data_IF_229448600832
#
_entry.id   IF_229448600832
#
_cell.length_a   1.000
_cell.length_b   1.000
_cell.length_c   1.000
_cell.angle_alpha   90.00
_cell.angle_beta   90.00
_cell.angle_gamma   90.00
#
_symmetry.space_group_name_H-M   'P 1'
#
loop_
_entity.id
_entity.type
_entity.pdbx_description
1 polymer ?
#
# COMPACT_ATOMS: atom_id res chain seq x y z
N UNK A 1 -16.61 -10.93 -29.14
CA UNK A 1 -16.91 -10.28 -27.92
C UNK A 1 -14.77 -10.81 -27.93
N UNK A 2 -13.76 -9.77 -27.55
CA UNK A 2 -12.76 -10.16 -27.46
C UNK A 2 -12.71 -10.56 -25.79
N UNK A 3 -12.10 -11.75 -25.53
CA UNK A 3 -11.10 -12.67 -24.35
C UNK A 3 -10.38 -11.61 -23.45
N UNK A 4 -10.84 -10.67 -23.11
CA UNK A 4 -9.32 -9.97 -22.09
C UNK A 4 -8.62 -10.96 -21.14
N UNK A 5 -9.15 -11.80 -20.46
CA UNK A 5 -8.57 -12.79 -19.74
C UNK A 5 -7.78 -13.50 -20.57
N UNK A 6 -8.08 -14.46 -21.77
CA UNK A 6 -7.42 -15.25 -21.95
C UNK A 6 -6.08 -14.18 -22.88
N UNK A 7 -6.44 -12.96 -22.99
CA UNK A 7 -5.49 -11.92 -23.74
C UNK A 7 -4.46 -11.33 -22.42
N UNK A 8 -4.50 -11.46 -21.35
CA UNK A 8 -3.85 -11.27 -20.45
C UNK A 8 -2.90 -12.21 -19.86
N UNK A 9 -3.76 -13.73 -19.77
CA UNK A 9 -2.99 -14.36 -19.77
C UNK A 9 -2.14 -15.38 -20.71
N UNK A 10 -1.82 -14.52 -21.71
CA UNK A 10 -1.35 -15.13 -22.91
C UNK A 10 -0.30 -13.81 -22.54
N UNK A 11 -0.08 -12.76 -22.19
CA UNK A 11 0.42 -11.71 -22.15
C UNK A 11 1.58 -12.51 -20.93
N UNK A 12 0.90 -12.35 -19.42
CA UNK A 12 1.66 -13.15 -18.42
C UNK A 12 2.60 -14.44 -18.63
N UNK A 13 2.54 -15.47 -19.65
CA UNK A 13 2.69 -16.44 -19.88
C UNK A 13 4.35 -15.64 -21.04
N UNK A 14 4.24 -15.06 -21.69
CA UNK A 14 5.14 -14.36 -22.51
C UNK A 14 6.22 -13.74 -22.23
N UNK A 15 5.78 -12.46 -21.31
CA UNK A 15 6.46 -11.53 -20.66
C UNK A 15 7.59 -11.95 -20.00
N UNK A 16 9.01 -11.85 -20.26
CA UNK A 16 10.40 -11.99 -19.95
C UNK A 16 10.86 -10.21 -19.46
N UNK A 17 11.98 -10.92 -18.63
CA UNK A 17 12.23 -9.57 -17.88
C UNK A 17 12.57 -8.38 -19.05
N UNK A 18 13.38 -8.98 -19.97
CA UNK A 18 13.97 -8.02 -20.80
C UNK A 18 12.74 -6.97 -22.02
N UNK A 19 11.70 -7.54 -21.60
CA UNK A 19 10.33 -6.27 -22.38
C UNK A 19 10.36 -5.75 -21.49
N UNK A 20 10.95 -5.63 -20.14
CA UNK A 20 10.70 -4.59 -18.87
C UNK A 20 11.11 -3.07 -19.78
N UNK A 21 10.85 -1.81 -19.70
CA UNK A 21 10.91 -0.63 -20.30
C UNK A 21 12.05 -0.18 -18.91
N UNK A 22 13.13 0.35 -19.39
CA UNK A 22 13.87 0.68 -18.08
C UNK A 22 13.48 1.25 -17.12
N UNK A 23 12.60 2.64 -16.91
CA UNK A 23 11.96 3.52 -16.36
C UNK A 23 10.45 2.09 -15.25
N UNK A 24 10.17 1.50 -15.96
CA UNK A 24 9.32 0.13 -15.02
C UNK A 24 10.38 -0.76 -13.95
N UNK A 25 11.97 -1.16 -14.85
CA UNK A 25 12.72 -1.90 -14.10
C UNK A 25 13.44 -0.75 -13.26
N UNK A 26 13.27 0.61 -13.13
CA UNK A 26 13.89 1.38 -12.25
C UNK A 26 12.43 1.25 -10.96
N UNK A 27 11.08 1.95 -11.34
CA UNK A 27 10.08 1.85 -10.40
C UNK A 27 10.23 0.40 -9.73
N UNK A 28 10.45 -0.59 -10.39
CA UNK A 28 10.27 -1.62 -9.28
C UNK A 28 10.95 -1.62 -8.28
N UNK A 29 12.26 -1.06 -8.18
CA UNK A 29 13.13 -1.03 -7.07
C UNK A 29 13.12 -0.39 -6.02
N UNK A 30 12.29 0.52 -6.73
CA UNK A 30 12.32 1.99 -5.64
C UNK A 30 10.93 1.56 -4.76
N UNK A 31 9.86 0.49 -5.72
CA UNK A 31 8.65 -0.07 -5.22
C UNK A 31 9.18 -1.16 -4.09
N UNK A 32 10.29 -2.01 -4.64
CA UNK A 32 10.75 -2.71 -3.59
C UNK A 32 11.10 -2.47 -2.29
N UNK A 33 11.73 -1.35 -2.21
CA UNK A 33 12.42 -0.74 -1.37
C UNK A 33 11.37 -0.15 -0.36
N UNK A 34 10.38 0.61 -1.11
CA UNK A 34 9.50 1.13 -0.76
C UNK A 34 8.49 0.30 0.39
N UNK A 35 8.00 -0.98 -0.24
CA UNK A 35 7.23 -2.15 0.40
C UNK A 35 7.87 -3.00 1.46
N UNK A 36 9.35 -2.91 1.71
CA UNK A 36 10.43 -3.40 2.31
C UNK A 36 10.38 -2.26 3.63
N UNK A 37 10.43 -1.42 3.50
CA UNK A 37 10.39 -0.29 4.82
C UNK A 37 9.05 -0.51 4.99
N UNK A 38 8.01 -0.64 4.56
CA UNK A 38 6.32 0.01 5.46
C UNK A 38 6.97 -1.40 6.18
N UNK A 39 6.88 -2.85 5.40
CA UNK A 39 6.78 -3.98 6.26
C UNK A 39 7.51 -4.14 7.59
N UNK A 40 8.91 -3.45 7.43
CA UNK A 40 10.09 -3.62 8.43
C UNK A 40 9.48 -2.39 9.19
N UNK A 41 9.31 -0.87 9.28
CA UNK A 41 8.77 0.04 9.88
C UNK A 41 7.22 -0.51 11.08
N UNK A 42 6.60 -1.54 10.25
CA UNK A 42 5.55 -1.94 10.86
C UNK A 42 5.40 -2.61 11.43
N UNK A 43 6.36 -3.85 11.38
CA UNK A 43 7.24 -5.28 12.02
C UNK A 43 7.17 -4.63 13.59
N UNK A 44 7.98 -3.61 14.00
CA UNK A 44 8.10 -2.57 15.21
C UNK A 44 6.60 -2.70 15.88
N UNK A 45 5.57 -2.75 15.63
CA UNK A 45 4.54 -2.09 16.03
C UNK A 45 3.98 -3.24 17.13
N UNK A 46 3.47 -3.20 18.63
CA UNK A 46 2.97 -4.18 19.65
C UNK A 46 2.15 -5.33 19.17
N UNK A 47 0.96 -4.90 18.42
CA UNK A 47 0.00 -5.67 18.00
C UNK A 47 0.98 -6.76 16.66
N UNK A 48 1.66 -6.53 15.98
CA UNK A 48 2.56 -7.24 14.71
C UNK A 48 3.49 -7.75 15.23
N UNK A 49 3.87 -7.79 16.60
CA UNK A 49 5.15 -8.73 17.17
C UNK A 49 4.08 -9.33 18.02
N UNK A 50 2.96 -9.22 18.92
CA UNK A 50 2.70 -9.94 19.33
C UNK A 50 1.95 -11.38 18.41
N UNK A 51 1.06 -11.03 17.35
CA UNK A 51 0.81 -11.35 16.32
C UNK A 51 1.62 -12.21 15.65
N UNK A 52 2.86 -11.83 15.20
CA UNK A 52 4.04 -12.39 14.60
C UNK A 52 4.43 -13.49 15.38
N UNK A 53 4.62 -13.62 16.84
CA UNK A 53 4.96 -14.34 17.98
C UNK A 53 4.20 -15.32 18.16
N UNK A 54 2.62 -15.26 18.29
CA UNK A 54 1.62 -16.84 17.89
C UNK A 54 2.17 -17.60 17.09
N UNK A 55 2.35 -16.85 15.80
CA UNK A 55 2.52 -17.86 14.36
C UNK A 55 3.33 -18.16 14.05
N UNK A 56 4.09 -17.71 14.03
CA UNK A 56 5.43 -18.02 14.55
C UNK A 56 6.16 -19.50 15.23
N UNK A 57 5.37 -19.27 16.41
CA UNK A 57 5.66 -20.34 17.04
C UNK A 57 5.39 -21.82 16.58
N UNK A 58 6.30 -22.73 16.66
CA UNK A 58 6.19 -23.91 16.04
C UNK A 58 6.20 -23.82 14.81
N UNK A 59 6.03 -22.87 14.29
CA UNK A 59 6.22 -22.67 12.68
C UNK A 59 7.14 -23.40 12.07
N UNK A 60 7.19 -24.13 10.86
CA UNK A 60 8.55 -24.57 10.05
C UNK A 60 8.33 -24.34 8.88
N UNK A 61 9.58 -23.47 8.22
CA UNK A 61 9.52 -23.17 7.15
C UNK A 61 10.73 -22.16 6.63
N UNK A 62 10.86 -22.16 5.21
CA UNK A 62 12.18 -21.27 4.73
C UNK A 62 11.64 -19.57 4.71
N UNK A 63 10.66 -19.18 4.69
CA UNK A 63 10.20 -17.82 4.14
C UNK A 63 10.73 -16.73 5.61
N UNK A 64 10.62 -15.70 5.36
CA UNK A 64 11.07 -14.54 6.73
C UNK A 64 10.31 -13.86 6.56
N UNK A 65 9.90 -13.65 7.86
CA UNK A 65 9.07 -12.56 8.40
C UNK A 65 10.21 -11.48 8.82
N UNK A 66 10.13 -10.30 7.68
CA UNK A 66 10.62 -9.33 7.82
C UNK A 66 10.56 -8.53 9.17
N UNK A 67 11.74 -7.74 9.34
CA UNK A 67 11.89 -7.24 10.98
C UNK A 67 12.39 -7.81 11.81
N UNK A 68 11.55 -8.78 12.07
CA UNK A 68 12.26 -9.84 13.96
C UNK A 68 12.99 -11.04 12.46
N UNK A 69 12.55 -11.51 11.66
CA UNK A 69 13.57 -12.59 10.80
C UNK A 69 13.26 -13.93 11.42
N UNK A 70 12.04 -14.49 11.91
CA UNK A 70 11.82 -15.78 11.95
C UNK A 70 11.65 -16.13 10.48
N UNK A 71 12.04 -17.38 10.51
CA UNK A 71 11.41 -18.09 9.08
C UNK A 71 10.21 -19.13 9.92
N UNK A 72 9.33 -19.04 8.21
CA UNK A 72 7.71 -19.57 9.01
C UNK A 72 7.34 -20.14 7.36
N UNK A 73 6.09 -20.72 7.55
CA UNK A 73 5.84 -21.07 6.48
C UNK A 73 5.25 -20.42 5.26
N UNK A 74 5.38 -20.21 3.67
CA UNK A 74 5.08 -19.55 2.92
C UNK A 74 4.04 -18.23 3.07
N UNK A 75 2.97 -18.78 3.12
CA UNK A 75 1.64 -18.75 3.33
C UNK A 75 1.53 -17.37 4.54
N UNK A 76 2.10 -17.87 5.70
CA UNK A 76 2.04 -17.57 7.07
C UNK A 76 3.03 -16.18 6.86
N UNK A 77 4.02 -15.92 6.61
CA UNK A 77 5.28 -15.25 6.16
C UNK A 77 4.32 -13.70 5.23
N UNK A 78 4.02 -14.53 4.44
CA UNK A 78 2.93 -13.82 3.27
C UNK A 78 1.86 -12.40 4.39
N UNK A 79 1.29 -13.73 5.16
CA UNK A 79 0.12 -13.27 6.07
C UNK A 79 0.74 -11.73 6.64
N UNK A 80 1.74 -12.12 7.55
CA UNK A 80 2.05 -11.94 8.36
C UNK A 80 3.22 -10.19 7.89
N UNK A 81 4.16 -10.01 7.02
CA UNK A 81 4.59 -9.18 5.84
C UNK A 81 3.52 -8.54 5.57
N UNK A 82 2.61 -8.90 4.76
CA UNK A 82 1.63 -8.20 4.14
C UNK A 82 1.03 -7.05 5.48
N UNK A 83 0.45 -7.53 6.80
CA UNK A 83 -0.40 -7.24 7.61
C UNK A 83 0.38 -5.82 8.11
N UNK A 84 2.56 -6.07 8.32
CA UNK A 84 3.15 -5.33 8.92
C UNK A 84 3.13 -4.39 7.68
N UNK A 85 3.05 -4.28 6.79
CA UNK A 85 3.44 -3.53 5.78
C UNK A 85 2.42 -2.38 5.61
N UNK A 86 1.10 -2.72 6.18
CA UNK A 86 -0.24 -1.78 5.90
C UNK A 86 -0.13 -1.01 7.32
N UNK A 87 0.53 -1.06 8.04
CA UNK A 87 0.22 -0.91 9.58
C UNK A 87 0.15 0.56 9.80
N UNK A 88 1.44 0.84 9.02
CA UNK A 88 2.27 2.80 9.27
C UNK A 88 1.31 3.48 8.21
N UNK A 89 0.27 3.00 7.34
CA UNK A 89 0.03 3.55 6.19
C UNK A 89 1.17 4.73 5.35
N UNK A 90 2.37 4.16 5.50
CA UNK A 90 3.71 4.00 4.49
C UNK A 90 3.45 3.40 3.43
N UNK A 91 2.84 2.30 2.82
CA UNK A 91 3.09 2.09 2.34
C UNK A 91 2.88 2.66 0.50
N UNK A 92 3.39 2.04 -0.36
CA UNK A 92 3.36 2.88 -1.84
C UNK A 92 1.46 2.89 -2.28
N UNK A 93 0.68 3.08 -3.45
CA UNK A 93 -0.37 2.95 -4.07
C UNK A 93 -0.31 3.62 -5.62
N UNK A 94 -1.67 3.22 -5.94
CA UNK A 94 -2.01 3.14 -7.43
C UNK A 94 -2.97 4.17 -7.44
N UNK A 95 -2.97 5.20 -8.04
CA UNK A 95 -4.62 6.39 -7.84
C UNK A 95 -5.52 5.99 -8.52
N UNK A 96 -5.52 5.59 -9.61
CA UNK A 96 -6.26 4.73 -10.53
C UNK A 96 -6.61 3.56 -10.44
N UNK A 97 -6.10 2.59 -9.70
CA UNK A 97 -6.80 1.34 -8.86
C UNK A 97 -7.21 1.57 -7.40
N UNK A 98 -7.51 2.56 -7.15
CA UNK A 98 -7.71 3.50 -5.79
C UNK A 98 -7.15 2.23 -4.41
N UNK A 99 -6.10 1.95 -4.32
CA UNK A 99 -5.51 0.76 -3.48
C UNK A 99 -3.89 0.89 -3.52
N UNK A 100 -3.34 -0.47 -2.82
CA UNK A 100 -2.46 -0.61 -2.79
C UNK A 100 -1.40 -1.69 -3.55
N UNK A 101 -1.12 -2.02 -4.77
CA UNK A 101 -0.96 -3.06 -5.35
C UNK A 101 0.11 -3.77 -4.80
N UNK A 102 1.39 -2.96 -4.51
CA UNK A 102 3.01 -3.78 -4.62
C UNK A 102 2.82 -4.28 -3.08
N UNK A 103 2.16 -3.88 -1.86
CA UNK A 103 1.91 -4.46 -0.64
C UNK A 103 1.06 -5.73 -0.61
N UNK A 104 -0.09 -5.97 -1.55
CA UNK A 104 -0.46 -7.53 -1.49
C UNK A 104 0.28 -8.55 -2.53
N UNK A 105 0.91 -7.83 -3.06
CA UNK A 105 1.88 -8.81 -4.21
C UNK A 105 3.49 -9.51 -3.57
N UNK A 106 3.96 -8.07 -3.15
CA UNK A 106 5.55 -8.57 -2.82
C UNK A 106 5.51 -9.39 -1.75
N UNK A 107 4.90 -9.78 -0.47
CA UNK A 107 4.75 -10.03 0.32
C UNK A 107 4.84 -11.84 0.17
N UNK A 108 3.89 -12.08 -0.68
CA UNK A 108 3.63 -13.49 -1.18
C UNK A 108 4.99 -13.75 -2.27
N UNK A 109 4.91 -13.00 -3.35
CA UNK A 109 6.51 -12.96 -4.01
C UNK A 109 7.64 -13.30 -3.33
N UNK A 110 7.98 -12.36 -2.68
CA UNK A 110 9.37 -12.68 -1.66
C UNK A 110 9.02 -13.72 -1.25
N UNK A 111 8.36 -14.01 -0.29
CA UNK A 111 8.42 -15.45 0.23
C UNK A 111 8.59 -16.93 -0.33
N UNK A 112 7.42 -16.53 -1.67
CA UNK A 112 7.75 -17.84 -2.46
C UNK A 112 8.81 -17.97 -2.85
N UNK A 113 9.76 -16.86 -3.55
CA UNK A 113 10.78 -16.39 -3.73
C UNK A 113 12.07 -17.28 -3.01
N UNK A 114 11.58 -16.34 -1.64
CA UNK A 114 12.91 -17.38 -0.51
C UNK A 114 12.76 -18.79 -0.54
N UNK A 115 11.36 -19.59 -0.22
CA UNK A 115 11.21 -21.13 -0.11
C UNK A 115 11.97 -21.54 -0.91
N UNK A 116 12.06 -20.78 -3.03
CA UNK A 116 12.17 -21.63 -3.87
C UNK A 116 13.98 -21.25 -4.10
N UNK A 117 14.84 -20.47 -3.44
CA UNK A 117 16.00 -19.80 -3.96
C UNK A 117 16.08 -19.47 -4.91
N UNK A 118 14.61 -18.11 -5.65
CA UNK A 118 14.82 -18.04 -6.86
C UNK A 118 15.67 -16.49 -6.55
N UNK A 119 16.07 -16.02 -8.01
CA UNK A 119 16.95 -14.91 -8.84
C UNK A 119 15.91 -13.57 -8.55
N UNK A 120 16.47 -13.01 -7.81
CA UNK A 120 15.95 -11.57 -7.97
C UNK A 120 15.57 -10.63 -8.95
N UNK A 121 15.46 -10.95 -10.38
CA UNK A 121 14.96 -10.74 -11.72
C UNK A 121 13.82 -11.35 -11.20
N UNK A 122 13.70 -12.56 -11.17
CA UNK A 122 12.32 -13.64 -11.30
C UNK A 122 11.67 -12.97 -10.43
N UNK A 123 11.90 -12.23 -9.15
CA UNK A 123 11.06 -11.85 -8.13
C UNK A 123 10.69 -9.87 -9.30
N UNK A 124 11.41 -9.60 -9.41
CA UNK A 124 11.37 -7.90 -9.98
C UNK A 124 10.17 -8.46 -11.14
N UNK A 125 10.30 -9.05 -11.81
CA UNK A 125 9.47 -9.79 -13.29
C UNK A 125 7.98 -10.23 -12.62
N UNK A 126 8.45 -10.94 -11.55
CA UNK A 126 7.00 -11.33 -10.85
C UNK A 126 6.19 -10.28 -9.83
N UNK A 127 6.58 -9.38 -9.43
CA UNK A 127 6.14 -8.01 -8.94
C UNK A 127 5.78 -7.37 -10.08
N UNK A 128 6.11 -6.98 -10.61
CA UNK A 128 5.77 -6.01 -11.68
C UNK A 128 4.60 -6.94 -12.76
N UNK A 129 4.70 -7.77 -12.86
CA UNK A 129 2.96 -8.28 -13.38
C UNK A 129 1.55 -8.56 -12.40
N UNK A 130 2.67 -9.29 -11.16
CA UNK A 130 0.98 -9.14 -10.47
C UNK A 130 0.89 -8.02 -9.51
N UNK A 131 1.92 -6.41 -9.83
CA UNK A 131 1.30 -5.32 -9.57
C UNK A 131 0.08 -4.70 -10.89
N UNK A 132 0.76 -5.25 -12.04
CA UNK A 132 -0.20 -4.88 -13.35
C UNK A 132 -1.66 -5.66 -13.03
N UNK A 133 -1.61 -6.75 -13.17
CA UNK A 133 -3.12 -7.68 -12.87
C UNK A 133 -3.79 -6.62 -11.88
N UNK A 134 -3.26 -7.01 -10.86
CA UNK A 134 -4.08 -5.67 -9.90
C UNK A 134 -4.73 -4.74 -9.51
N UNK A 135 -3.64 -3.68 -10.17
CA UNK A 135 -4.39 -2.18 -10.63
C UNK A 135 -5.23 -2.33 -12.07
N UNK A 136 -5.05 -3.12 -12.32
CA UNK A 136 -5.78 -2.98 -14.10
C UNK A 136 -7.44 -3.42 -13.48
N UNK A 137 -7.50 -4.74 -12.50
CA UNK A 137 -8.66 -5.32 -11.71
C UNK A 137 -8.95 -4.39 -11.27
N UNK A 138 -8.38 -3.32 -10.18
CA UNK A 138 -9.04 -1.82 -9.59
C UNK A 138 -9.16 -1.13 -10.47
N UNK A 139 -8.68 -0.97 -11.71
CA UNK A 139 -9.03 -0.03 -12.51
C UNK A 139 -10.50 -0.37 -13.10
N UNK A 140 -10.43 -1.23 -13.73
CA UNK A 140 -11.83 -2.14 -14.45
C UNK A 140 -12.71 -1.93 -13.05
N UNK A 141 -12.69 -1.80 -11.90
CA UNK A 141 -13.70 -2.27 -11.05
C UNK A 141 -14.67 -0.93 -10.28
N UNK A 142 -15.68 -0.24 -10.00
CA UNK A 142 -16.33 0.69 -9.55
C UNK A 142 -16.86 -0.30 -8.27
N UNK A 143 -15.62 -1.07 -6.88
CA UNK A 143 -15.88 -1.51 -5.80
C UNK A 143 -16.96 -1.08 -5.16
N UNK A 144 -17.94 -1.24 -4.22
CA UNK A 144 -19.56 -0.81 -3.65
C UNK A 144 -18.90 0.02 -2.77
N UNK A 145 -19.37 1.09 -2.14
CA UNK A 145 -18.91 1.80 -1.17
C UNK A 145 -18.74 1.15 -0.28
N UNK A 146 -19.74 0.57 0.03
CA UNK A 146 -19.18 -0.06 1.58
C UNK A 146 -18.57 -0.78 1.86
N UNK A 147 -17.37 -1.14 0.50
CA UNK A 147 -16.23 -2.58 0.81
C UNK A 147 -14.97 -1.32 0.74
N UNK A 148 -14.05 -1.73 1.29
CA UNK A 148 -12.41 -1.42 1.47
C UNK A 148 -11.96 -2.59 0.82
N UNK A 149 -11.04 -1.64 -0.52
CA UNK A 149 -10.41 -2.44 -1.40
C UNK A 149 -9.09 -2.94 -1.35
N UNK A 150 -8.18 -3.08 -0.16
CA UNK A 150 -7.44 -4.06 0.41
C UNK A 150 -8.20 -5.21 0.81
N UNK A 151 -7.35 -6.23 0.77
CA UNK A 151 -7.95 -7.41 0.48
C UNK A 151 -8.73 -7.68 -0.63
N UNK A 152 -8.95 -7.29 -1.53
CA UNK A 152 -9.73 -7.84 -2.74
C UNK A 152 -8.91 -8.32 -3.41
N UNK A 153 -8.68 -7.28 -4.98
CA UNK A 153 -8.55 -7.45 -5.88
C UNK A 153 -6.54 -7.99 -5.67
N UNK A 154 -6.33 -7.00 -5.13
CA UNK A 154 -4.61 -7.60 -4.61
C UNK A 154 -4.19 -9.15 -4.09
N UNK A 155 -5.28 -9.98 -3.95
CA UNK A 155 -5.09 -11.58 -3.47
C UNK A 155 -5.11 -12.15 -5.45
N UNK A 156 -5.52 -11.40 -6.20
CA UNK A 156 -5.56 -12.00 -7.86
C UNK A 156 -4.16 -11.68 -8.13
N UNK A 157 -3.50 -10.63 -7.85
CA UNK A 157 -2.53 -9.82 -8.12
C UNK A 157 -1.14 -10.90 -7.43
N UNK A 158 -1.18 -11.03 -6.58
CA UNK A 158 -0.76 -12.16 -5.16
C UNK A 158 -0.26 -13.31 -5.70
N UNK A 159 -1.34 -13.94 -6.62
CA UNK A 159 -1.63 -14.95 -6.96
C UNK A 159 -0.93 -15.21 -8.29
N UNK A 160 -0.75 -14.01 -8.72
CA UNK A 160 -0.43 -14.41 -10.43
C UNK A 160 1.48 -14.09 -10.38
N UNK A 161 1.79 -13.26 -8.99
CA UNK A 161 3.39 -13.44 -9.07
C UNK A 161 3.68 -14.42 -8.56
N UNK A 162 3.14 -15.50 -7.65
CA UNK A 162 3.30 -16.39 -7.31
C UNK A 162 3.30 -17.92 -8.10
N UNK A 163 2.34 -17.27 -9.18
CA UNK A 163 2.01 -18.66 -10.31
C UNK A 163 3.47 -18.26 -10.86
N UNK A 164 4.08 -16.73 -11.55
CA UNK A 164 4.52 -16.38 -12.54
C UNK A 164 6.44 -16.93 -11.82
N UNK A 165 6.24 -16.65 -10.67
CA UNK A 165 7.82 -17.47 -10.24
C UNK A 165 7.79 -18.61 -10.36
N UNK A 166 6.79 -19.43 -10.07
CA UNK A 166 6.70 -21.06 -10.27
C UNK A 166 6.24 -21.62 -11.59
N UNK A 167 6.45 -20.56 -12.43
CA UNK A 167 7.27 -20.87 -14.07
C UNK A 167 5.50 -21.53 -15.15
N UNK A 168 3.93 -20.94 -14.27
CA UNK A 168 3.14 -21.19 -14.97
C UNK A 168 3.14 -20.69 -16.47
N UNK A 169 2.34 -21.90 -17.07
CA UNK A 169 1.63 -21.31 -18.56
C UNK A 169 0.43 -20.72 -18.65
N UNK A 170 -0.11 -20.44 -20.14
CA UNK A 170 -1.08 -19.53 -20.08
C UNK A 170 -2.32 -19.88 -19.39
N UNK A 171 -2.60 -21.22 -19.59
CA UNK A 171 -3.85 -22.22 -19.02
C UNK A 171 -3.36 -22.26 -17.42
N UNK A 172 -2.51 -22.25 -17.18
CA UNK A 172 -2.45 -22.15 -15.49
C UNK A 172 -2.22 -20.97 -14.76
N UNK A 173 -2.04 -19.53 -15.53
CA UNK A 173 -2.55 -18.57 -15.36
C UNK A 173 -3.90 -18.33 -15.24
N UNK A 174 -4.68 -18.31 -16.11
CA UNK A 174 -5.66 -18.57 -16.39
C UNK A 174 -6.71 -18.83 -15.07
N UNK A 175 -6.64 -20.45 -14.85
CA UNK A 175 -6.84 -21.10 -13.61
C UNK A 175 -6.53 -20.49 -12.14
N UNK A 176 -5.31 -19.91 -11.99
CA UNK A 176 -4.84 -18.58 -10.79
C UNK A 176 -5.72 -17.86 -10.93
N UNK A 177 -6.20 -17.05 -11.80
CA UNK A 177 -6.68 -16.39 -11.90
C UNK A 177 -7.93 -16.26 -11.12
N UNK A 178 -9.48 -17.35 -11.99
CA UNK A 178 -10.12 -17.91 -11.70
C UNK A 178 -10.35 -18.22 -10.09
N UNK A 179 -9.45 -18.91 -9.73
CA UNK A 179 -9.90 -19.52 -8.41
C UNK A 179 -9.18 -18.54 -7.19
N UNK A 180 -7.86 -18.12 -7.44
CA UNK A 180 -7.91 -16.28 -6.67
C UNK A 180 -9.02 -15.34 -6.53
N UNK A 181 -10.23 -15.39 -7.48
CA UNK A 181 -11.49 -14.40 -7.48
C UNK A 181 -11.70 -14.07 -6.78
N UNK A 182 -11.89 -15.29 -6.34
CA UNK A 182 -13.53 -15.75 -5.02
C UNK A 182 -12.11 -15.94 -3.87
N UNK A 183 -11.20 -15.86 -3.33
CA UNK A 183 -10.35 -16.04 -2.30
C UNK A 183 -10.17 -14.22 -1.83
N UNK A 184 -10.94 -13.38 -2.50
CA UNK A 184 -10.64 -11.66 -1.65
C UNK A 184 -12.03 -11.86 -0.46
N UNK A 185 -11.14 -10.57 0.42
CA UNK A 185 -11.76 -10.49 1.11
C UNK A 185 -13.55 -9.67 0.99
N UNK A 186 -14.95 -9.97 1.77
CA UNK A 186 -15.80 -9.37 1.91
C UNK A 186 -15.83 -8.05 2.71
N UNK A 187 -14.57 -7.08 3.01
CA UNK A 187 -14.40 -6.30 3.90
C UNK A 187 -15.67 -4.93 4.23
N UNK A 188 -15.09 -4.17 5.06
CA UNK A 188 -16.32 -3.21 5.16
C UNK A 188 -15.48 -1.88 5.26
N UNK A 189 -15.95 -0.74 4.83
CA UNK A 189 -15.30 0.45 4.62
C UNK A 189 -15.30 1.30 6.20
N UNK A 190 -16.25 1.05 6.88
CA UNK A 190 -16.68 1.02 8.10
C UNK A 190 -15.74 0.68 9.08
N UNK A 191 -14.79 -0.20 8.72
CA UNK A 191 -13.91 -0.51 9.46
C UNK A 191 -12.79 0.44 9.78
N UNK A 192 -12.38 0.85 8.76
CA UNK A 192 -11.46 1.59 8.37
C UNK A 192 -11.82 3.82 9.33
N UNK A 193 -13.06 3.37 9.15
CA UNK A 193 -13.18 5.06 9.85
C UNK A 193 -13.48 5.00 11.30
N UNK A 194 -13.52 3.45 11.74
CA UNK A 194 -14.56 3.64 13.23
C UNK A 194 -13.10 2.92 13.79
N UNK A 195 -11.39 2.97 12.97
CA UNK A 195 -10.53 2.52 13.63
C UNK A 195 -10.35 0.89 13.73
N UNK A 196 -11.09 0.22 13.53
CA UNK A 196 -11.31 -1.38 13.65
C UNK A 196 -9.70 -1.37 12.90
N UNK A 197 -8.97 -1.97 13.94
CA UNK A 197 -7.28 -2.36 13.57
C UNK A 197 -7.33 -3.37 12.56
N UNK A 198 -8.27 -4.67 12.38
CA UNK A 198 -8.23 -5.65 11.58
C UNK A 198 -8.06 -5.34 9.78
N UNK A 199 -8.76 -4.06 9.80
CA UNK A 199 -7.80 -3.37 8.60
C UNK A 199 -6.94 -3.97 8.30
N UNK A 200 -5.55 -3.56 9.21
CA UNK A 200 -4.20 -3.91 8.83
C UNK A 200 -3.86 -4.90 8.69
N UNK A 201 -5.00 -6.26 8.83
CA UNK A 201 -4.50 -7.57 8.16
C UNK A 201 -5.22 -8.06 6.93
N UNK A 202 -5.77 -7.00 5.81
CA UNK A 202 -6.32 -7.31 4.73
C UNK A 202 -5.04 -7.54 3.94
N UNK A 203 -4.60 -6.47 3.78
CA UNK A 203 -3.39 -7.21 2.40
C UNK A 203 -2.61 -8.56 3.09
N UNK A 204 -2.45 -8.65 4.55
CA UNK A 204 -1.87 -9.63 4.87
C UNK A 204 -2.41 -10.82 4.37
N UNK A 205 -3.84 -10.66 4.73
CA UNK A 205 -4.95 -11.77 4.14
C UNK A 205 -4.78 -12.12 2.80
N UNK A 206 -4.60 -11.18 1.58
CA UNK A 206 -4.53 -11.26 0.83
C UNK A 206 -3.55 -11.54 0.29
N UNK A 207 -1.83 -11.97 0.80
CA UNK A 207 -0.66 -12.43 0.62
C UNK A 207 -0.92 -13.85 0.88
N UNK A 208 -1.76 -14.00 2.15
CA UNK A 208 -1.64 -15.65 2.40
C UNK A 208 -2.63 -16.59 1.54
N UNK A 209 -3.52 -15.66 0.83
CA UNK A 209 -4.82 -16.55 0.16
C UNK A 209 -4.28 -16.73 -1.05
N UNK A 210 -3.35 -15.78 -1.87
CA UNK A 210 -2.36 -15.59 -2.83
C UNK A 210 -1.31 -17.03 -3.12
N UNK A 211 -0.39 -17.47 -2.31
CA UNK A 211 0.15 -18.66 -1.82
C UNK A 211 -0.74 -19.74 -1.69
N UNK A 212 -1.89 -19.85 -1.27
CA UNK A 212 -2.71 -20.77 -1.22
C UNK A 212 -3.74 -21.20 -2.21
N UNK A 213 -3.63 -19.78 -3.03
CA UNK A 213 -4.85 -20.15 -5.02
C UNK A 213 -3.75 -20.94 -5.64
N UNK A 214 -2.36 -20.87 -5.65
CA UNK A 214 -1.74 -21.10 -6.73
C UNK A 214 -0.99 -22.91 -5.93
N UNK A 215 -1.55 -23.19 -4.72
CA UNK A 215 -1.54 -24.76 -3.99
C UNK A 215 -2.27 -25.11 -4.04
N UNK A 216 -3.52 -24.37 -4.19
CA UNK A 216 -5.05 -25.33 -5.00
C UNK A 216 -4.86 -25.49 -6.70
N UNK A 217 -4.82 -24.66 -7.28
CA UNK A 217 -4.20 -24.85 -8.94
C UNK A 217 -3.69 -26.10 -8.95
N UNK A 218 -2.23 -26.72 -8.38
CA UNK A 218 -1.37 -27.48 -8.48
C UNK A 218 -2.15 -28.36 -7.71
N UNK A 219 -3.03 -29.01 -6.97
CA UNK A 219 -3.75 -29.84 -6.30
C UNK A 219 -4.89 -29.97 -7.50
N UNK A 220 -5.13 -29.57 -8.35
CA UNK A 220 -6.46 -29.91 -9.38
C UNK A 220 -7.81 -29.23 -9.09
N UNK A 221 -7.49 -28.00 -8.06
CA UNK A 221 -8.61 -27.21 -7.94
C UNK A 221 -9.47 -26.39 -9.16
N UNK A 222 -10.56 -25.73 -9.45
CA UNK A 222 -10.73 -25.10 -10.54
C UNK A 222 -11.48 -24.20 -10.02
N UNK A 223 -11.32 -23.18 -10.31
CA UNK A 223 -12.74 -21.87 -10.07
C UNK A 223 -13.72 -21.58 -11.37
N UNK A 224 -13.97 -20.13 -11.08
CA UNK A 224 -15.35 -20.11 -12.19
C UNK A 224 -14.54 -19.86 -13.80
N UNK A 225 -15.27 -19.97 -14.72
CA UNK A 225 -14.68 -19.84 -15.93
C UNK A 225 -14.04 -18.39 -16.30
N UNK A 226 -14.86 -17.62 -15.77
CA UNK A 226 -14.53 -15.67 -15.73
C UNK A 226 -14.85 -15.64 -14.21
N UNK A 227 -13.63 -16.30 -13.78
CA UNK A 227 -14.05 -15.39 -11.99
C UNK A 227 -14.51 -13.76 -11.53
N UNK A 228 -13.51 -13.38 -12.54
CA UNK A 228 -13.09 -11.88 -12.49
C UNK A 228 -14.98 -11.09 -12.82
N UNK A 229 -15.28 -11.61 -14.02
CA UNK A 229 -16.73 -11.32 -14.36
C UNK A 229 -17.75 -11.87 -13.50
N UNK A 230 -17.53 -12.27 -12.66
CA UNK A 230 -18.81 -13.06 -11.67
C UNK A 230 -18.47 -12.26 -10.33
N UNK A 231 -16.95 -12.25 -10.21
CA UNK A 231 -16.65 -11.27 -8.68
C UNK A 231 -16.97 -9.93 -9.08
N UNK A 232 -16.07 -9.42 -9.69
CA UNK A 232 -16.46 -7.78 -9.83
C UNK A 232 -17.73 -7.20 -10.61
N UNK A 233 -18.17 -8.00 -11.38
CA UNK A 233 -19.32 -8.13 -12.07
C UNK A 233 -20.56 -8.04 -11.39
N UNK A 234 -21.00 -8.50 -10.57
CA UNK A 234 -21.98 -9.25 -9.62
C UNK A 234 -21.54 -9.15 -8.22
N UNK A 235 -20.67 -9.53 -7.45
CA UNK A 235 -20.69 -9.51 -6.19
C UNK A 235 -20.19 -8.14 -5.29
N UNK A 236 -18.66 -7.67 -6.35
CA UNK A 236 -18.12 -6.92 -4.91
C UNK A 236 -17.89 -5.63 -5.30
N UNK A 237 -18.50 -5.46 -6.78
CA UNK A 237 -18.52 -3.75 -7.66
C UNK A 237 -19.75 -3.70 -7.67
N UNK A 238 -19.91 -2.68 -8.12
CA UNK A 238 -21.05 -1.37 -8.72
C UNK A 238 -21.30 -1.59 -10.29
N UNK A 239 -19.74 -1.47 -10.93
CA UNK A 239 -19.66 -1.80 -11.81
C UNK A 239 -18.33 -2.43 -12.73
N UNK A 240 -18.47 -2.90 -13.51
CA UNK A 240 -16.97 -3.68 -13.82
C UNK A 240 -17.05 -3.86 -15.90
N UNK A 241 -15.75 -3.05 -16.06
CA UNK A 241 -15.15 -2.81 -17.16
C UNK A 241 -13.90 -4.11 -17.66
N UNK A 242 -14.24 -5.16 -18.38
CA UNK A 242 -13.47 -6.01 -18.47
C UNK A 242 -12.23 -5.62 -19.62
N UNK A 243 -12.30 -4.38 -20.80
CA UNK A 243 -11.52 -3.95 -21.21
C UNK A 243 -10.52 -3.18 -20.30
N UNK A 244 -10.20 -2.57 -19.32
CA UNK A 244 -9.20 -2.35 -18.41
C UNK A 244 -8.06 -3.39 -18.25
N UNK A 245 -8.38 -4.96 -18.53
CA UNK A 245 -7.62 -5.62 -18.22
C UNK A 245 -6.17 -5.92 -19.55
N UNK A 246 -6.72 -5.32 -20.40
CA UNK A 246 -5.72 -5.31 -21.56
C UNK A 246 -5.74 -4.11 -22.70
N UNK A 247 -6.49 -2.74 -22.13
CA UNK A 247 -5.96 -1.38 -22.40
C UNK A 247 -5.05 -1.20 -22.17
N UNK A 248 -3.78 -0.88 -23.58
CA UNK A 248 -2.54 -0.27 -23.46
C UNK A 248 -1.43 -1.67 -22.86
N UNK A 249 -1.64 -2.76 -22.58
CA UNK A 249 -0.94 -3.76 -22.35
C UNK A 249 0.12 -4.25 -23.12
N UNK A 250 1.09 -4.08 -22.17
CA UNK A 250 2.54 -4.15 -22.53
C UNK A 250 3.30 -2.83 -22.78
N UNK A 251 2.26 -1.58 -22.66
CA UNK A 251 3.05 -0.58 -23.69
C UNK A 251 2.72 0.16 -22.40
N UNK A 252 1.60 0.75 -21.64
CA UNK A 252 1.19 1.46 -19.75
C UNK A 252 1.48 0.32 -18.75
N UNK A 253 2.50 0.10 -18.10
CA UNK A 253 2.49 0.06 -17.00
C UNK A 253 2.03 0.87 -15.91
N UNK A 254 1.41 -0.14 -14.86
CA UNK A 254 0.76 0.60 -14.03
C UNK A 254 1.48 1.21 -12.65
N UNK A 255 2.32 0.00 -12.52
CA UNK A 255 3.17 0.21 -11.50
C UNK A 255 4.58 1.49 -11.45
N UNK A 256 4.72 2.10 -12.89
CA UNK A 256 5.11 3.12 -13.08
C UNK A 256 4.38 4.44 -13.00
N UNK A 257 3.49 4.22 -13.03
CA UNK A 257 1.91 5.24 -12.45
C UNK A 257 1.47 5.18 -11.08
N UNK A 258 2.22 4.41 -10.24
CA UNK A 258 2.41 5.01 -8.94
C UNK A 258 2.53 6.47 -8.28
N UNK A 259 2.12 5.93 -6.69
CA UNK A 259 2.56 7.40 -5.32
C UNK A 259 3.82 6.85 -4.70
N UNK A 260 4.52 7.13 -3.72
CA UNK A 260 4.71 7.40 -2.48
C UNK A 260 4.23 8.15 -1.61
N UNK A 261 4.47 7.55 -0.80
CA UNK A 261 4.08 8.47 0.80
C UNK A 261 4.86 8.50 1.66
N UNK A 262 5.20 9.85 1.81
CA UNK A 262 5.97 10.61 3.40
C UNK A 262 5.01 11.08 4.55
N UNK A 263 3.24 11.38 4.13
CA UNK A 263 2.78 11.46 5.43
C UNK A 263 2.53 9.96 6.16
N UNK A 264 2.46 9.40 7.28
CA UNK A 264 2.07 8.15 7.88
C UNK A 264 0.74 8.15 7.84
N UNK A 265 0.04 8.69 7.33
CA UNK A 265 -1.94 8.35 7.41
C UNK A 265 -2.16 8.30 5.97
N UNK A 266 -3.53 8.09 5.62
CA UNK A 266 -4.35 7.70 4.70
C UNK A 266 -3.76 8.79 3.62
N UNK A 267 -3.91 8.48 2.35
CA UNK A 267 -3.34 9.57 0.98
C UNK A 267 -4.40 10.69 0.89
N UNK A 268 -5.51 10.32 1.58
CA UNK A 268 -6.54 11.24 1.55
C UNK A 268 -6.59 12.59 2.54
N UNK A 269 -5.77 12.45 3.27
CA UNK A 269 -5.24 13.45 3.90
C UNK A 269 -4.06 14.56 3.23
N UNK A 270 -3.48 13.99 2.36
CA UNK A 270 -2.01 14.27 1.92
C UNK A 270 -1.95 15.59 1.66
N UNK A 271 -2.70 15.67 0.57
CA UNK A 271 -3.00 17.08 -0.11
C UNK A 271 -3.81 18.40 0.81
N UNK A 272 -4.59 18.02 2.01
CA UNK A 272 -4.23 18.74 3.41
C UNK A 272 -2.90 19.33 4.04
N UNK A 273 -2.18 18.18 4.24
CA UNK A 273 -0.64 18.44 4.73
C UNK A 273 0.17 19.02 3.93
N UNK A 274 0.08 18.53 2.75
CA UNK A 274 0.88 19.45 1.48
C UNK A 274 0.72 20.49 1.67
N UNK A 275 -0.13 21.59 1.49
CA UNK A 275 -1.07 23.02 1.93
C UNK A 275 -0.13 23.30 2.86
N UNK A 276 -0.91 22.84 3.65
CA UNK A 276 -0.40 23.43 5.38
C UNK A 276 1.46 23.24 5.59
N UNK A 277 1.84 22.55 4.68
CA UNK A 277 3.24 22.50 4.74
C UNK A 277 4.12 23.68 4.24
N UNK A 278 3.31 23.98 3.07
CA UNK A 278 3.65 25.21 2.27
C UNK A 278 3.13 26.52 3.03
N UNK A 279 1.82 26.74 3.41
CA UNK A 279 1.71 27.89 4.29
C UNK A 279 2.68 28.20 5.44
N UNK A 280 2.79 26.66 6.39
CA UNK A 280 3.63 27.32 7.35
C UNK A 280 5.29 28.03 7.09
N UNK A 281 5.72 27.48 6.05
CA UNK A 281 6.71 27.53 5.22
C UNK A 281 7.42 29.38 4.56
N UNK A 282 5.86 29.55 4.37
CA UNK A 282 5.84 30.89 3.57
C UNK A 282 5.71 32.10 4.81
N UNK A 283 4.79 31.45 6.12
CA UNK A 283 4.32 32.07 6.81
C UNK A 283 4.36 31.62 8.45
N UNK A 284 5.23 31.75 9.06
CA UNK A 284 5.35 30.54 10.39
C UNK A 284 4.31 31.02 11.47
N UNK A 285 3.79 30.13 11.75
CA UNK A 285 2.38 30.49 12.47
C UNK A 285 2.41 29.98 14.15
N UNK A 286 2.27 30.84 15.39
CA UNK A 286 2.32 29.97 16.40
C UNK A 286 0.71 29.54 16.11
N UNK A 287 1.14 28.28 17.35
CA UNK A 287 -0.44 27.13 17.44
C UNK A 287 -1.63 27.95 18.05
N UNK A 288 -0.80 28.58 19.16
CA UNK A 288 -2.03 29.44 19.78
C UNK A 288 -2.43 30.83 19.12
N UNK A 289 -2.14 31.28 18.03
CA UNK A 289 -2.83 32.25 16.97
C UNK A 289 -3.54 31.53 16.35
N UNK A 290 -4.15 30.52 16.23
CA UNK A 290 -4.96 29.76 15.57
C UNK A 290 -6.05 29.85 15.98
N UNK A 291 -7.39 30.76 15.63
CA UNK A 291 -8.59 30.55 15.55
C UNK A 291 -9.26 29.27 15.10
N UNK A 292 -9.01 28.76 13.64
CA UNK A 292 -9.38 27.51 12.89
C UNK A 292 -9.23 27.82 12.04
N UNK A 293 -9.29 26.11 11.52
CA UNK A 293 -9.09 25.64 10.28
C UNK A 293 -9.74 25.02 9.22
N UNK A 294 -10.07 25.33 7.96
CA UNK A 294 -10.97 25.06 7.35
C UNK A 294 -10.10 24.22 6.14
N UNK A 295 -10.83 22.80 6.04
CA UNK A 295 -10.19 22.32 4.60
C UNK A 295 -11.31 21.66 4.04
N UNK A 296 -11.21 22.02 2.48
CA UNK A 296 -12.30 21.89 1.63
C UNK A 296 -11.42 20.38 0.94
N UNK A 297 -12.17 19.63 0.04
CA UNK A 297 -11.49 18.85 -0.50
C UNK A 297 -12.43 17.54 -1.00
N UNK A 298 -12.69 16.54 -1.91
CA UNK A 298 -13.52 15.74 -2.56
C UNK A 298 -14.31 14.78 -1.72
N UNK A 299 -15.46 14.18 -1.94
CA UNK A 299 -16.10 13.45 -0.79
C UNK A 299 -15.43 12.16 -0.23
N UNK A 300 -14.81 11.59 -0.90
CA UNK A 300 -14.08 10.60 0.09
C UNK A 300 -13.32 10.53 1.26
N UNK A 301 -12.41 11.91 0.71
CA UNK A 301 -11.66 12.69 1.61
C UNK A 301 -12.59 13.20 2.96
N UNK A 302 -13.12 14.21 2.41
CA UNK A 302 -14.20 14.92 3.70
C UNK A 302 -14.95 14.14 4.51
N UNK A 303 -15.14 12.68 4.58
CA UNK A 303 -15.80 11.31 5.52
C UNK A 303 -14.39 11.08 6.12
N UNK A 304 -13.50 11.65 6.37
CA UNK A 304 -12.20 11.52 6.99
C UNK A 304 -12.33 12.93 8.32
N UNK A 305 -13.44 13.00 8.80
CA UNK A 305 -14.03 14.28 9.36
C UNK A 305 -13.90 14.23 11.24
N UNK A 306 -13.68 12.57 11.56
CA UNK A 306 -13.49 12.35 12.93
C UNK A 306 -12.24 13.29 13.79
N UNK A 307 -12.69 14.22 14.58
CA UNK A 307 -12.02 15.58 15.74
C UNK A 307 -11.39 14.39 16.70
N UNK A 308 -12.25 13.14 17.09
CA UNK A 308 -11.62 12.71 18.34
C UNK A 308 -11.31 11.25 17.64
N UNK A 309 -10.40 10.85 17.10
CA UNK A 309 -9.85 9.68 16.83
C UNK A 309 -8.91 8.57 18.33
N UNK A 310 -10.17 7.58 18.44
CA UNK A 310 -9.21 6.56 19.55
C UNK A 310 -8.38 5.90 19.54
N UNK A 311 -7.93 5.79 18.37
CA UNK A 311 -6.64 5.08 18.35
C UNK A 311 -5.67 5.47 17.00
N UNK A 312 -4.76 4.57 17.17
CA UNK A 312 -3.58 4.67 16.31
C UNK A 312 -4.25 5.05 14.48
N UNK A 313 -4.96 3.80 14.72
CA UNK A 313 -5.49 3.42 12.89
C UNK A 313 -6.56 5.04 12.52
N UNK A 314 -7.14 5.17 13.19
CA UNK A 314 -8.48 6.21 13.31
C UNK A 314 -7.69 7.55 13.26
N UNK A 315 -6.71 7.54 14.00
CA UNK A 315 -5.42 8.96 13.69
C UNK A 315 -5.15 9.20 12.01
N UNK A 316 -4.77 7.95 11.58
CA UNK A 316 -4.36 8.05 10.34
C UNK A 316 -5.58 8.03 9.54
N UNK A 317 -6.55 8.07 9.63
CA UNK A 317 -8.09 8.15 9.24
C UNK A 317 -8.90 9.40 9.40
N UNK A 318 -8.11 10.53 9.98
CA UNK A 318 -9.09 11.55 10.33
C UNK A 318 -7.87 12.48 9.80
N UNK A 319 -8.52 13.88 9.05
CA UNK A 319 -7.99 15.09 8.76
C UNK A 319 -7.41 15.87 9.74
N UNK A 320 -8.87 16.53 10.44
CA UNK A 320 -8.52 16.96 12.02
C UNK A 320 -7.34 16.91 12.14
N UNK A 321 -7.21 15.39 13.05
CA UNK A 321 -5.84 15.50 13.75
C UNK A 321 -4.68 15.41 12.72
N UNK A 322 -4.90 14.47 11.64
CA UNK A 322 -3.39 14.61 10.82
C UNK A 322 -3.23 16.28 10.72
N UNK A 323 -4.22 17.34 10.49
CA UNK A 323 -3.62 18.62 10.43
C UNK A 323 -3.26 19.29 11.76
N UNK A 324 -3.89 18.71 12.76
CA UNK A 324 -3.60 19.23 13.93
C UNK A 324 -2.42 18.97 14.38
N UNK A 325 -1.83 17.35 14.52
CA UNK A 325 -0.80 17.08 15.17
C UNK A 325 0.29 17.30 14.23
N UNK A 326 0.51 17.56 12.88
CA UNK A 326 1.60 18.06 11.81
C UNK A 326 1.38 19.41 12.12
N UNK A 327 0.77 20.31 12.67
CA UNK A 327 1.20 21.59 13.27
C UNK A 327 1.86 21.82 14.33
N UNK A 328 1.22 20.55 15.51
CA UNK A 328 1.70 20.90 16.64
C UNK A 328 3.50 20.14 16.96
N UNK A 329 3.52 19.20 15.75
CA UNK A 329 4.89 18.36 15.52
C UNK A 329 6.09 18.71 14.62
N UNK A 330 5.38 19.72 13.95
CA UNK A 330 6.33 20.26 12.53
C UNK A 330 6.34 19.40 12.08
N UNK A 331 5.75 17.79 12.12
CA UNK A 331 6.16 16.56 10.84
C UNK A 331 5.11 15.95 10.89
N UNK A 332 4.15 15.73 9.72
CA UNK A 332 3.71 14.29 9.97
C UNK A 332 3.84 12.58 9.45
N UNK A 333 5.32 12.94 9.97
CA UNK A 333 6.11 11.44 10.00
C UNK A 333 5.33 10.43 11.11
N UNK A 334 5.94 9.28 11.65
CA UNK A 334 5.14 8.22 12.34
C UNK A 334 5.00 8.83 13.94
N UNK A 335 5.89 9.74 14.44
CA UNK A 335 5.52 10.13 15.45
C UNK A 335 4.34 11.31 15.48
N UNK A 336 3.94 11.52 14.54
CA UNK A 336 2.77 12.07 14.71
C UNK A 336 1.25 11.47 14.59
N UNK A 337 1.51 9.93 14.77
CA UNK A 337 0.08 9.14 14.73
C UNK A 337 0.43 7.76 15.89
N UNK A 338 0.80 8.42 16.74
CA UNK A 338 1.25 7.35 18.08
C UNK A 338 0.22 7.51 18.97
N UNK A 339 -0.04 6.69 19.82
CA UNK A 339 -1.03 6.91 21.17
C UNK A 339 -0.29 8.47 22.04
N UNK A 340 1.19 8.19 21.87
CA UNK A 340 1.12 9.32 22.62
C UNK A 340 0.47 10.73 22.05
N UNK A 341 0.90 11.03 20.75
CA UNK A 341 0.09 12.40 20.21
C UNK A 341 -1.18 12.77 20.01
N UNK A 342 -1.95 10.88 20.20
CA UNK A 342 -3.49 11.16 20.62
C UNK A 342 -3.56 11.64 21.94
N UNK A 343 -2.55 11.36 22.96
CA UNK A 343 -3.10 11.69 24.32
C UNK A 343 -2.42 13.29 24.68
N UNK A 344 -2.35 13.87 23.77
CA UNK A 344 -1.80 15.41 23.83
C UNK A 344 -3.13 15.86 23.43
N UNK A 345 -3.56 16.66 24.86
CA UNK A 345 -4.46 18.30 24.48
C UNK A 345 -4.12 18.73 23.67
N UNK A 346 -3.17 19.36 23.51
CA UNK A 346 -2.75 20.23 22.66
C UNK A 346 -3.28 20.16 21.39
N UNK A 347 -3.15 18.72 20.55
CA UNK A 347 -3.51 18.05 19.20
C UNK A 347 -4.32 17.90 19.36
N UNK A 348 -5.42 17.41 20.08
CA UNK A 348 -7.08 17.30 20.37
C UNK A 348 -7.83 18.99 20.41
N UNK A 349 -7.15 19.73 21.19
CA UNK A 349 -7.95 20.79 21.15
C UNK A 349 -7.95 21.30 19.70
N UNK A 350 -6.18 21.42 19.28
CA UNK A 350 -6.69 21.88 17.69
C UNK A 350 -7.22 21.20 16.78
N UNK A 351 -7.58 19.77 16.63
CA UNK A 351 -8.49 18.57 16.28
C UNK A 351 -9.76 19.60 15.64
N UNK A 352 -10.42 19.67 17.27
CA UNK A 352 -11.39 20.32 17.60
C UNK A 352 -12.01 21.57 16.44
N UNK A 353 -10.99 22.23 16.44
CA UNK A 353 -11.33 23.76 15.59
C UNK A 353 -10.96 23.43 13.55
N UNK A 354 -10.86 22.02 13.63
CA UNK A 354 -10.60 21.70 12.36
C UNK A 354 -11.97 21.49 11.18
N UNK A 355 -12.37 21.87 10.47
CA UNK A 355 -13.96 22.01 9.43
C UNK A 355 -13.13 21.02 8.17
N UNK A 356 -13.57 19.96 8.16
CA UNK A 356 -13.42 19.36 6.96
C UNK A 356 -15.12 19.11 5.62
N UNK A 357 -15.01 19.61 4.82
CA UNK A 357 -15.88 19.86 3.98
C UNK A 357 -15.64 19.31 2.37
N UNK A 358 -16.58 18.67 2.09
CA UNK A 358 -16.79 18.24 0.39
C UNK A 358 -16.98 20.09 -0.04
N UNK A 359 -15.98 19.77 -1.83
CA UNK A 359 -16.30 20.91 -2.15
C UNK A 359 -16.59 20.03 -3.62
N UNK A 360 -17.84 19.97 -4.02
CA UNK A 360 -18.30 19.28 -5.33
C UNK A 360 -17.44 19.77 -6.93
N UNK A 361 -16.35 20.63 -6.77
CA UNK A 361 -15.76 20.86 -7.93
C UNK A 361 -14.47 19.92 -7.85
N UNK A 362 -14.07 19.98 -6.43
CA UNK A 362 -13.15 19.43 -6.68
C UNK A 362 -13.46 17.60 -6.43
N UNK A 363 -14.47 17.13 -6.22
CA UNK A 363 -15.08 15.69 -6.49
C UNK A 363 -14.96 15.52 -7.81
N UNK A 364 -15.18 16.13 -8.14
CA UNK A 364 -15.44 16.13 -10.39
C UNK A 364 -13.81 15.79 -10.69
N UNK A 365 -12.95 15.88 -9.87
CA UNK A 365 -11.18 16.12 -10.48
C UNK A 365 -10.85 14.52 -9.81
N UNK A 366 -11.64 13.62 -8.77
CA UNK A 366 -11.20 12.54 -8.81
C UNK A 366 -11.85 11.75 -10.21
N UNK A 367 -10.96 10.60 -10.75
CA UNK A 367 -9.76 9.73 -9.92
C UNK A 367 -8.34 10.77 -10.31
N UNK A 368 -8.33 11.72 -11.74
CA UNK A 368 -6.96 11.97 -11.94
C UNK A 368 -6.42 12.81 -11.33
N UNK A 369 -7.21 13.35 -9.72
CA UNK A 369 -6.16 14.33 -9.56
C UNK A 369 -7.10 14.14 -7.50
N UNK A 370 -6.22 14.54 -6.64
CA UNK A 370 -6.34 14.47 -5.05
C UNK A 370 -6.54 15.91 -4.73
N UNK A 371 -7.51 17.36 -4.86
CA UNK A 371 -7.03 18.30 -4.77
C UNK A 371 -7.39 18.42 -3.09
N UNK A 372 -7.15 19.58 -2.49
CA UNK A 372 -7.31 20.55 -1.30
C UNK A 372 -6.82 21.62 -1.46
N UNK A 373 -7.76 22.38 -0.63
CA UNK A 373 -7.78 24.25 0.21
C UNK A 373 -7.86 23.74 1.58
N UNK A 374 -6.74 24.63 1.90
CA UNK A 374 -6.69 24.72 3.16
C UNK A 374 -6.59 26.15 3.62
N UNK A 375 -7.51 26.98 4.72
CA UNK A 375 -8.11 28.30 4.60
C UNK A 375 -7.49 28.31 6.60
N UNK A 376 -6.84 28.88 6.64
CA UNK A 376 -5.99 29.22 8.41
C UNK A 376 -6.43 30.36 8.95
N UNK A 377 -7.58 30.49 9.51
CA UNK A 377 -7.95 31.69 9.91
C UNK A 377 -7.46 31.88 11.69
N UNK A 378 -6.32 33.37 11.67
CA UNK A 378 -5.75 33.38 12.94
C UNK A 378 -6.67 34.50 13.96
N UNK A 379 -6.39 35.01 15.26
CA UNK A 379 -7.28 35.30 16.19
C UNK A 379 -6.87 37.12 15.73
N UNK A 380 -6.33 37.21 14.76
CA UNK A 380 -6.13 38.06 15.01
C UNK A 380 -7.04 38.99 13.38
N UNK A 381 -7.61 37.98 12.58
CA UNK A 381 -8.71 38.26 11.38
C UNK A 381 -7.53 37.94 10.43
N UNK A 382 -6.36 37.70 10.36
CA UNK A 382 -5.56 37.39 9.40
C UNK A 382 -5.82 35.40 8.88
N UNK A 383 -6.21 35.34 6.91
CA UNK A 383 -6.42 34.27 6.75
C UNK A 383 -5.33 33.82 5.88
N UNK A 384 -4.52 32.84 6.47
CA UNK A 384 -3.95 31.94 5.31
C UNK A 384 -4.28 31.06 4.59
N UNK A 385 -4.27 31.27 3.16
CA UNK A 385 -4.73 30.29 2.38
C UNK A 385 -3.65 29.45 1.09
N UNK A 386 -4.03 28.63 1.34
CA UNK A 386 -3.36 27.93 -0.04
C UNK A 386 -4.11 26.60 -0.83
N UNK A 387 -3.53 25.70 -1.41
CA UNK A 387 -4.11 25.06 -2.68
C UNK A 387 -3.66 23.97 -3.43
N UNK A 388 -3.27 23.06 -3.33
CA UNK A 388 -3.04 21.82 -4.44
C UNK A 388 -4.16 21.16 -5.33
N UNK A 389 -3.48 20.82 -6.42
CA UNK A 389 -4.43 20.10 -7.54
C UNK A 389 -3.78 18.61 -7.68
N UNK A 390 -2.76 18.65 -7.04
CA UNK A 390 -1.67 16.91 -6.79
C UNK A 390 -1.57 16.81 -5.30
N UNK A 391 -0.69 15.57 -4.65
CA UNK A 391 -0.11 15.57 -3.75
C UNK A 391 1.26 14.62 -4.47
N UNK A 392 2.18 15.53 -3.29
CA UNK A 392 3.57 15.10 -3.21
C UNK A 392 3.41 13.34 -3.36
N UNK A 393 4.58 13.29 -4.22
CA UNK A 393 4.83 11.49 -4.63
C UNK A 393 4.01 10.69 -5.49
N UNK A 394 3.52 11.77 -6.09
CA UNK A 394 2.55 11.32 -7.49
C UNK A 394 3.40 10.98 -8.63
N UNK A 395 2.78 10.38 -9.65
CA UNK A 395 3.89 9.94 -10.66
C UNK A 395 4.00 11.77 -11.36
N UNK A 396 3.30 12.75 -11.27
CA UNK A 396 3.23 13.81 -11.73
C UNK A 396 3.63 14.52 -11.22
N UNK A 397 3.95 14.41 -9.83
CA UNK A 397 5.08 15.39 -8.90
C UNK A 397 5.95 14.35 -8.14
N UNK A 398 6.65 13.36 -8.53
CA UNK A 398 7.36 12.50 -7.89
C UNK A 398 8.57 12.73 -6.91
N UNK A 399 8.63 12.21 -5.55
CA UNK A 399 9.99 12.49 -4.59
C UNK A 399 10.96 12.39 -5.87
N UNK A 400 12.38 12.76 -4.88
CA UNK A 400 13.41 12.42 -5.30
C UNK A 400 13.95 11.34 -4.78
N UNK A 401 15.08 10.83 -5.51
CA UNK A 401 15.48 9.41 -4.75
C UNK A 401 16.24 9.97 -3.30
N UNK A 402 16.40 10.73 -3.31
CA UNK A 402 17.09 11.06 -1.88
C UNK A 402 16.24 11.17 -0.63
N UNK A 403 14.55 11.66 -0.86
CA UNK A 403 13.36 11.88 -0.17
C UNK A 403 13.63 9.99 0.17
N UNK A 404 13.10 9.09 -1.33
CA UNK A 404 13.05 7.75 -0.72
C UNK A 404 13.71 7.08 0.00
N UNK A 405 15.16 7.28 -0.53
CA UNK A 405 16.33 6.89 0.93
C UNK A 405 16.04 7.22 2.18
N UNK A 406 16.04 8.50 2.61
CA UNK A 406 15.53 9.10 4.12
C UNK A 406 14.25 8.14 4.73
N UNK A 407 13.11 8.00 3.66
CA UNK A 407 11.98 6.98 4.11
C UNK A 407 12.44 6.13 4.45
N UNK A 408 13.17 4.50 3.49
CA UNK A 408 13.76 3.72 3.63
C UNK A 408 14.30 3.79 4.85
N UNK A 409 15.64 4.43 5.14
CA UNK A 409 16.01 4.30 6.51
C UNK A 409 15.10 4.59 7.34
N UNK A 410 14.54 5.51 7.41
CA UNK A 410 13.84 6.45 8.49
C UNK A 410 12.86 5.25 9.40
N UNK A 411 12.40 3.88 8.13
CA UNK A 411 11.24 3.10 8.61
C UNK A 411 12.35 1.56 9.16
N UNK A 412 13.01 1.75 8.33
CA UNK A 412 13.85 0.39 8.69
C UNK A 412 14.94 0.49 9.85
N UNK A 413 15.44 1.59 10.31
CA UNK A 413 16.12 1.51 11.43
C UNK A 413 15.47 1.67 12.87
N UNK A 414 14.15 1.59 12.19
CA UNK A 414 13.47 0.88 13.74
C UNK A 414 13.65 -0.22 14.37
N UNK A 415 13.90 -0.84 13.65
CA UNK A 415 14.39 -2.45 13.93
C UNK A 415 15.48 -3.07 13.29
N UNK A 416 15.82 -2.45 12.26
CA UNK A 416 17.74 -2.75 12.05
C UNK A 416 18.59 -1.64 12.40
N UNK A 417 19.87 -2.91 12.86
CA UNK A 417 21.13 -1.74 12.38
C UNK A 417 20.96 -1.17 10.67
N UNK A 418 22.03 0.05 11.05
CA UNK A 418 21.92 1.21 9.41
C UNK A 418 22.81 0.30 8.66
N UNK A 419 23.82 -0.37 9.19
CA UNK A 419 24.50 -1.16 8.28
C UNK A 419 23.70 -2.45 7.64
N UNK A 420 23.03 -2.71 7.76
CA UNK A 420 21.86 -4.03 7.27
C UNK A 420 20.85 -3.29 6.88
N UNK A 421 20.31 -2.82 6.86
CA UNK A 421 19.43 -1.56 6.51
C UNK A 421 20.47 -0.79 5.15
N UNK A 422 21.36 -0.54 4.88
CA UNK A 422 21.80 0.07 3.51
C UNK A 422 22.32 -1.65 2.78
N UNK A 423 22.47 -2.43 3.32
CA UNK A 423 23.02 -3.63 2.32
C UNK A 423 21.49 -3.75 1.90
N UNK A 424 20.26 -4.09 2.76
CA UNK A 424 19.13 -4.47 2.13
C UNK A 424 18.57 -3.33 1.36
N UNK A 425 18.87 -1.99 1.03
CA UNK A 425 18.43 -0.61 0.55
C UNK A 425 19.37 -0.74 -0.42
N UNK A 426 20.23 -1.24 -0.30
CA UNK A 426 22.02 -1.46 -1.86
C UNK A 426 21.19 -2.50 -2.16
N UNK A 427 20.53 -4.20 -1.94
CA UNK A 427 20.35 -5.03 -2.59
C UNK A 427 18.63 -4.42 -3.29
N UNK A 428 17.57 -3.88 -2.80
CA UNK A 428 16.45 -3.31 -3.34
C UNK A 428 16.62 -2.78 -4.91
N UNK A 429 17.45 -2.06 -4.60
CA UNK A 429 17.99 -1.15 -5.50
C UNK A 429 18.38 -1.79 -6.83
N UNK A 430 18.97 -2.49 -6.81
CA UNK A 430 19.75 -4.07 -7.89
C UNK A 430 18.73 -5.38 -7.69
N UNK A 431 17.93 -5.30 -7.80
CA UNK A 431 17.43 -6.62 -7.39
C UNK A 431 17.13 -7.81 -8.01
N UNK A 432 17.33 -6.92 -9.77
CA UNK A 432 17.39 -8.12 -10.88
C UNK A 432 18.51 -8.50 -10.49
N UNK A 433 20.09 -8.07 -10.39
CA UNK A 433 21.53 -8.38 -9.89
C UNK A 433 21.77 -9.46 -9.22
N UNK A 434 20.43 -9.67 -8.00
CA UNK A 434 20.24 -10.99 -7.25
C UNK A 434 20.67 -12.32 -7.28
N UNK A 435 21.51 -13.01 -7.33
CA UNK A 435 21.28 -14.17 -7.60
C UNK A 435 20.39 -15.43 -6.16
N UNK A 436 20.20 -14.36 -5.45
CA UNK A 436 19.36 -15.19 -4.35
C UNK A 436 18.52 -14.14 -3.56
N UNK A 437 17.65 -13.78 -3.28
CA UNK A 437 16.17 -13.02 -2.61
C UNK A 437 16.45 -13.08 -1.19
N UNK A 438 16.97 -14.03 -1.32
CA UNK A 438 17.51 -14.11 0.94
C UNK A 438 18.50 -12.40 0.86
N UNK A 439 18.98 -11.90 0.38
CA UNK A 439 19.83 -10.95 0.03
C UNK A 439 18.68 -9.54 0.59
N UNK A 440 17.37 -9.67 0.45
CA UNK A 440 16.56 -8.90 0.28
C UNK A 440 15.54 -8.86 1.97
N UNK A 441 15.83 -10.05 2.69
CA UNK A 441 15.03 -10.41 3.81
C UNK A 441 15.78 -10.03 5.19
N UNK A 442 17.04 -9.30 5.01
CA UNK A 442 17.62 -9.20 6.35
C UNK A 442 18.16 -10.03 6.93
N UNK A 443 18.75 -9.84 8.50
CA UNK A 443 19.06 -10.60 9.24
C UNK A 443 18.21 -11.73 9.80
N UNK A 444 18.35 -12.98 9.06
CA UNK A 444 17.39 -13.99 10.18
C UNK A 444 18.27 -13.98 11.25
N UNK A 445 17.52 -13.58 12.36
CA UNK A 445 17.70 -14.21 13.45
C UNK A 445 17.71 -15.49 14.13
N UNK A 446 19.32 -15.68 13.99
CA UNK A 446 19.60 -17.15 14.51
C UNK A 446 19.19 -16.68 15.83
N UNK A 447 18.23 -17.80 16.49
CA UNK A 447 17.80 -17.75 17.83
C UNK A 447 19.17 -17.56 18.88
N UNK A 448 18.93 -16.34 19.17
CA UNK A 448 20.02 -16.22 20.64
C UNK A 448 19.75 -17.16 21.50
N UNK A 449 20.47 -17.57 22.00
CA UNK A 449 20.07 -19.19 23.27
C UNK A 449 18.76 -18.35 24.16
#
# INVERSE_FOLDING_TARGET
>A
MTDHLEELCRFLSRTTFEDLPDEVVQRGHQVTADTIAAIVGGSAEPEVLALTKSLATGSVGMSTVLGPGQKVQTATAAFLNGTAGTFLEMDEGNQFCQGHPAIHVLPAALAFAESHRLAGEQLLLALTLGYEVAARIGIGATIRKSMHPHGTWGTVGGAVAVAKLAGACSSEFRETINVASTLGLGTSRQTMLQGGTVRNSFAGVSGQMSVMAWDMVKAGFNGEHDGLATIWGSVLSEHWDPAALTEDLGTRWEIARNYFKRHSCCRYNHGALDVLTKICADTPVAISEIDKIRVETYSLAAQLNDRSPRNTLAAKFSVPFAVASTLVNGSSGLASFTWEAIGREEIMALASRVEVIEDQALTEMVPDYRPARVRITLKDGRVLEGFTRTNRGDSEDPYTQEVLTEKFFELTTRVWPYDQAEKVFAAAMKVERLSDVETLTGPVCTAHP
#
